data_IF_261493212330
#
_entry.id   IF_261493212330
#
_cell.length_a   1.000
_cell.length_b   1.000
_cell.length_c   1.000
_cell.angle_alpha   90.00
_cell.angle_beta   90.00
_cell.angle_gamma   90.00
#
_symmetry.space_group_name_H-M   'P 1'
#
loop_
_entity.id
_entity.type
_entity.pdbx_description
1 polymer ?
#
# COMPACT_ATOMS: atom_id res chain seq x y z
N UNK A 1 -39.19 33.25 -18.58
CA UNK A 1 -39.12 32.44 -17.82
C UNK A 1 -37.34 32.17 -18.78
N UNK A 2 -36.48 32.56 -17.57
CA UNK A 2 -34.94 32.02 -18.24
C UNK A 2 -35.08 30.53 -18.80
N UNK A 3 -33.98 30.36 -19.56
CA UNK A 3 -33.73 29.19 -20.39
C UNK A 3 -33.36 28.09 -19.46
N UNK A 4 -33.64 26.86 -19.50
CA UNK A 4 -33.49 25.57 -18.97
C UNK A 4 -31.65 25.92 -19.08
N UNK A 5 -30.63 26.18 -17.51
CA UNK A 5 -29.11 26.17 -17.73
C UNK A 5 -28.87 24.63 -18.95
N UNK A 6 -27.74 24.65 -19.25
CA UNK A 6 -27.51 23.67 -19.90
C UNK A 6 -26.44 22.52 -18.93
N UNK A 7 -27.08 20.98 -19.68
CA UNK A 7 -26.95 19.83 -18.37
C UNK A 7 -26.08 19.89 -18.03
N UNK A 8 -24.38 20.00 -18.46
CA UNK A 8 -23.12 20.27 -18.00
C UNK A 8 -22.72 21.44 -16.57
N UNK A 9 -24.02 22.50 -16.89
CA UNK A 9 -23.76 23.50 -15.66
C UNK A 9 -24.37 22.91 -14.60
N UNK A 10 -24.95 22.55 -15.04
CA UNK A 10 -26.28 21.77 -13.74
C UNK A 10 -25.67 20.63 -12.96
N UNK A 11 -24.56 19.80 -14.29
CA UNK A 11 -23.45 18.49 -13.46
C UNK A 11 -22.19 19.84 -12.36
N UNK A 12 -21.83 20.68 -13.02
CA UNK A 12 -20.89 21.40 -11.94
C UNK A 12 -21.63 22.19 -11.03
N UNK A 13 -23.08 22.19 -10.97
CA UNK A 13 -23.45 23.20 -9.69
C UNK A 13 -23.92 22.05 -8.69
N UNK A 14 -24.06 20.63 -9.21
CA UNK A 14 -24.35 19.54 -7.90
C UNK A 14 -22.92 18.80 -7.73
N UNK A 15 -22.15 18.79 -8.17
CA UNK A 15 -20.53 18.90 -7.55
C UNK A 15 -19.94 19.58 -6.93
N UNK A 16 -20.49 20.89 -6.77
CA UNK A 16 -19.82 22.13 -5.82
C UNK A 16 -20.67 22.27 -4.85
N UNK A 17 -21.81 21.89 -4.42
CA UNK A 17 -22.80 20.66 -3.43
C UNK A 17 -21.77 19.73 -2.93
N UNK A 18 -21.70 19.17 -3.47
CA UNK A 18 -21.16 17.46 -2.75
C UNK A 18 -20.12 17.08 -4.11
N UNK A 19 -18.78 16.88 -3.71
CA UNK A 19 -17.72 16.82 -3.96
C UNK A 19 -17.65 15.25 -5.18
N UNK A 20 -18.53 14.13 -4.10
CA UNK A 20 -18.56 12.99 -5.22
C UNK A 20 -20.08 12.42 -5.50
N UNK A 21 -20.17 11.63 -6.22
CA UNK A 21 -21.57 11.20 -7.21
C UNK A 21 -21.47 10.15 -7.32
N UNK A 22 -22.78 9.41 -7.34
CA UNK A 22 -22.94 7.53 -8.11
C UNK A 22 -24.03 8.57 -9.47
N UNK A 23 -23.22 7.55 -10.34
CA UNK A 23 -24.12 7.80 -11.90
C UNK A 23 -25.59 8.01 -11.86
N UNK A 24 -25.78 6.54 -10.48
CA UNK A 24 -27.54 6.57 -10.09
C UNK A 24 -28.12 7.95 -9.67
N UNK A 25 -27.24 8.28 -9.03
CA UNK A 25 -27.83 9.31 -8.44
C UNK A 25 -28.44 10.98 -9.16
N UNK A 26 -27.05 10.93 -9.70
CA UNK A 26 -26.80 12.02 -10.54
C UNK A 26 -28.41 11.91 -11.78
N UNK A 27 -28.26 10.86 -12.27
CA UNK A 27 -29.16 10.55 -13.56
C UNK A 27 -30.81 10.84 -12.81
N UNK A 28 -31.11 10.81 -11.38
CA UNK A 28 -32.40 10.68 -10.87
C UNK A 28 -32.62 12.48 -10.76
N UNK A 29 -31.15 12.68 -9.74
CA UNK A 29 -31.32 14.55 -9.49
C UNK A 29 -31.33 15.24 -10.89
N UNK A 30 -31.19 14.37 -12.06
CA UNK A 30 -30.88 15.74 -13.41
C UNK A 30 -31.84 15.54 -14.32
N UNK A 31 -32.90 13.77 -13.72
CA UNK A 31 -33.82 13.42 -14.37
C UNK A 31 -33.57 13.25 -15.84
N UNK A 32 -32.25 12.73 -16.13
CA UNK A 32 -31.64 12.17 -17.56
C UNK A 32 -31.53 10.64 -17.48
N UNK A 33 -31.71 10.07 -18.17
CA UNK A 33 -30.94 8.93 -18.85
C UNK A 33 -29.45 8.42 -18.51
N UNK A 34 -28.50 7.17 -17.78
CA UNK A 34 -27.12 6.82 -17.33
C UNK A 34 -26.28 7.27 -18.29
N UNK A 35 -27.04 6.92 -19.75
CA UNK A 35 -25.65 7.08 -21.05
C UNK A 35 -25.97 8.72 -21.27
N UNK A 36 -27.16 9.69 -20.90
CA UNK A 36 -26.69 10.83 -21.45
C UNK A 36 -25.74 11.60 -19.67
N UNK A 37 -26.29 11.30 -18.84
CA UNK A 37 -25.11 11.90 -17.71
C UNK A 37 -23.70 10.99 -18.04
N UNK A 38 -23.61 10.19 -18.25
CA UNK A 38 -22.28 9.80 -19.07
C UNK A 38 -21.59 10.82 -20.13
N UNK A 39 -22.31 10.89 -20.69
CA UNK A 39 -22.38 11.96 -21.67
C UNK A 39 -21.07 13.10 -21.22
N UNK A 40 -22.32 13.71 -20.67
CA UNK A 40 -22.24 14.95 -20.05
C UNK A 40 -20.45 15.24 -19.31
N UNK A 41 -20.45 13.81 -18.39
CA UNK A 41 -19.36 13.66 -17.39
C UNK A 41 -18.41 13.67 -18.44
N UNK A 42 -18.13 12.95 -19.56
CA UNK A 42 -17.21 13.05 -20.35
C UNK A 42 -17.01 14.62 -21.20
N UNK A 43 -17.64 15.50 -21.45
CA UNK A 43 -17.31 16.46 -21.54
C UNK A 43 -16.81 17.64 -20.86
N UNK A 44 -16.95 17.26 -19.58
CA UNK A 44 -16.67 18.44 -18.41
C UNK A 44 -15.38 17.70 -17.67
N UNK A 45 -15.29 16.42 -18.53
CA UNK A 45 -13.92 15.84 -17.49
C UNK A 45 -14.16 15.48 -15.98
N UNK A 46 -13.88 14.22 -15.47
CA UNK A 46 -14.41 13.76 -14.12
C UNK A 46 -13.09 12.33 -13.90
N UNK A 47 -13.09 12.54 -12.91
CA UNK A 47 -12.53 11.15 -12.05
C UNK A 47 -13.34 9.91 -12.03
N UNK A 48 -13.25 9.04 -11.81
CA UNK A 48 -13.69 7.65 -11.32
C UNK A 48 -12.94 6.69 -10.34
N UNK A 49 -13.82 6.44 -9.16
CA UNK A 49 -12.86 6.16 -7.83
C UNK A 49 -12.79 4.59 -8.69
N UNK A 50 -11.30 4.23 -7.35
CA UNK A 50 -11.12 3.02 -7.71
C UNK A 50 -11.49 2.01 -6.72
N UNK A 51 -12.30 2.29 -5.62
CA UNK A 51 -12.63 1.78 -5.07
C UNK A 51 -14.16 1.42 -5.50
N UNK A 52 -15.08 0.76 -4.36
CA UNK A 52 -16.44 0.34 -4.80
C UNK A 52 -16.61 -0.13 -6.06
N UNK A 53 -16.18 -0.63 -6.64
CA UNK A 53 -16.39 -1.07 -7.90
C UNK A 53 -16.29 0.49 -8.98
N UNK A 54 -15.79 1.04 -8.91
CA UNK A 54 -15.58 2.77 -10.18
C UNK A 54 -16.98 3.42 -9.68
N UNK A 55 -18.04 3.04 -8.78
CA UNK A 55 -19.65 3.52 -8.95
C UNK A 55 -19.25 5.14 -8.75
N UNK A 56 -18.21 5.38 -7.77
CA UNK A 56 -17.97 7.27 -7.65
C UNK A 56 -17.89 7.96 -8.82
N UNK A 57 -18.07 9.30 -9.01
CA UNK A 57 -17.42 10.53 -9.82
C UNK A 57 -17.15 11.53 -9.25
N UNK A 58 -16.16 12.24 -9.60
CA UNK A 58 -15.97 13.40 -8.97
C UNK A 58 -15.10 14.16 -10.57
N UNK A 59 -15.65 15.53 -10.49
CA UNK A 59 -14.97 16.60 -11.52
C UNK A 59 -13.84 16.88 -11.88
N UNK A 60 -12.72 16.83 -12.70
CA UNK A 60 -11.36 17.19 -12.89
C UNK A 60 -10.98 17.58 -11.73
N UNK A 61 -11.16 19.19 -11.61
CA UNK A 61 -10.94 20.19 -10.35
C UNK A 61 -11.25 20.38 -9.26
N UNK A 62 -12.14 18.63 -8.73
CA UNK A 62 -12.50 18.45 -7.43
C UNK A 62 -11.25 17.94 -6.56
N UNK A 63 -10.55 17.27 -7.05
CA UNK A 63 -9.82 16.14 -5.98
C UNK A 63 -8.04 17.43 -6.12
N UNK A 64 -7.89 17.02 -4.86
CA UNK A 64 -6.43 17.15 -3.83
C UNK A 64 -5.55 16.00 -3.63
N UNK A 65 -5.11 16.30 -5.32
CA UNK A 65 -3.58 14.66 -5.12
C UNK A 65 -3.09 14.59 -4.52
N UNK A 66 -2.01 13.73 -3.58
CA UNK A 66 -1.39 13.20 -2.85
C UNK A 66 -0.09 13.80 -4.30
N UNK A 67 1.00 13.01 -3.05
CA UNK A 67 2.71 13.36 -4.27
C UNK A 67 2.42 11.77 -5.07
N UNK A 68 1.19 10.50 -4.19
CA UNK A 68 1.10 9.24 -4.99
C UNK A 68 -0.08 9.73 -6.11
N UNK A 69 -0.37 10.38 -6.44
CA UNK A 69 -1.50 10.87 -7.24
C UNK A 69 -2.73 10.16 -7.08
N UNK A 70 -2.69 10.08 -5.64
CA UNK A 70 -4.22 9.86 -4.71
C UNK A 70 -4.96 10.43 -4.28
N UNK A 71 -6.07 10.12 -4.11
CA UNK A 71 -6.74 11.65 -3.41
C UNK A 71 -8.33 10.83 -2.93
N UNK A 72 -8.51 10.83 -1.11
CA UNK A 72 -9.03 10.15 -0.59
C UNK A 72 -10.31 11.00 0.02
N UNK A 73 -11.26 10.87 -0.51
CA UNK A 73 -12.52 11.67 0.51
C UNK A 73 -13.65 10.83 0.46
N UNK A 74 -14.03 10.53 2.18
CA UNK A 74 -14.89 10.07 2.79
C UNK A 74 -14.86 8.27 2.35
N UNK A 75 -13.68 7.87 2.60
CA UNK A 75 -13.49 6.50 2.49
C UNK A 75 -13.72 6.37 0.80
N UNK A 76 -13.54 6.67 -0.13
CA UNK A 76 -13.54 7.05 -1.52
C UNK A 76 -12.49 7.53 -2.11
N UNK A 77 -11.50 6.04 -3.08
CA UNK A 77 -10.25 6.38 -3.25
C UNK A 77 -10.24 6.93 -4.42
N UNK A 78 -9.72 8.04 -5.68
CA UNK A 78 -9.53 8.14 -6.75
C UNK A 78 -7.78 8.27 -6.80
N UNK A 79 -7.63 7.91 -8.43
CA UNK A 79 -6.12 7.76 -8.46
C UNK A 79 -6.01 9.04 -9.71
N UNK A 80 -5.15 9.91 -10.32
CA UNK A 80 -4.74 10.30 -11.03
C UNK A 80 -4.63 9.10 -12.08
N UNK A 81 -4.17 8.27 -12.03
CA UNK A 81 -3.80 6.55 -12.56
C UNK A 81 -5.33 6.04 -13.60
N UNK A 82 -6.14 6.17 -12.94
CA UNK A 82 -7.31 5.87 -13.41
C UNK A 82 -7.80 5.05 -12.19
N UNK A 83 -7.65 3.49 -13.05
CA UNK A 83 -8.40 2.47 -12.01
C UNK A 83 -7.16 1.52 -11.67
N UNK A 84 -7.37 1.16 -10.28
CA UNK A 84 -6.93 0.48 -9.50
C UNK A 84 -5.27 -0.11 -10.02
N UNK A 85 -5.47 -1.15 -10.82
CA UNK A 85 -4.35 -1.64 -11.47
C UNK A 85 -3.36 -0.95 -11.98
N UNK A 86 -3.92 -0.10 -12.69
CA UNK A 86 -3.01 1.14 -13.11
C UNK A 86 -2.00 2.17 -12.07
N UNK A 87 -2.93 1.90 -10.82
CA UNK A 87 -2.57 3.03 -9.73
C UNK A 87 -1.22 1.86 -9.40
N UNK A 88 -1.52 0.69 -8.67
CA UNK A 88 -0.59 -0.21 -8.48
C UNK A 88 0.31 -0.12 -9.30
N UNK A 89 0.24 -0.18 -10.49
CA UNK A 89 1.59 -0.48 -11.75
C UNK A 89 2.43 0.86 -11.22
N UNK A 90 1.81 2.16 -11.37
CA UNK A 90 2.57 3.22 -10.84
C UNK A 90 3.30 3.09 -9.60
N UNK A 91 2.77 3.17 -8.62
CA UNK A 91 3.01 3.19 -7.24
C UNK A 91 4.64 1.97 -7.48
N UNK A 92 4.46 0.86 -7.45
CA UNK A 92 5.13 -0.36 -7.60
C UNK A 92 6.25 0.33 -8.18
N UNK A 93 6.41 0.88 -9.52
CA UNK A 93 7.11 1.58 -10.68
C UNK A 93 8.18 2.50 -10.11
N UNK A 94 6.98 3.67 -9.21
CA UNK A 94 7.70 4.67 -8.57
C UNK A 94 8.58 4.23 -7.08
N UNK A 95 8.26 2.81 -6.67
CA UNK A 95 8.99 2.58 -5.36
C UNK A 95 10.38 2.01 -5.82
N UNK A 96 11.50 2.55 -5.17
CA UNK A 96 13.22 1.96 -5.11
C UNK A 96 13.33 0.71 -5.04
N UNK A 97 12.34 -0.50 -4.10
CA UNK A 97 12.66 -1.35 -3.39
C UNK A 97 11.42 -2.27 -3.69
N UNK A 98 10.69 -1.62 -4.60
CA UNK A 98 9.16 -2.21 -4.84
C UNK A 98 8.62 -2.10 -3.54
N UNK A 99 7.11 -2.97 -3.47
CA UNK A 99 6.34 -2.74 -2.46
C UNK A 99 5.66 -3.87 -1.54
N UNK A 100 5.16 -3.83 -0.50
CA UNK A 100 4.41 -4.80 -0.15
C UNK A 100 3.01 -4.81 -0.10
N UNK A 101 2.24 -6.10 -0.29
CA UNK A 101 0.69 -5.67 -0.23
C UNK A 101 0.21 -5.07 1.24
N UNK A 102 1.17 -4.96 2.31
CA UNK A 102 0.33 -3.81 3.15
C UNK A 102 0.90 -2.36 3.59
N UNK A 103 2.03 -2.19 2.61
CA UNK A 103 2.40 -0.95 2.21
C UNK A 103 1.38 -0.15 0.97
N UNK A 104 0.96 -1.39 0.19
CA UNK A 104 0.02 -1.06 -0.93
C UNK A 104 -1.32 -0.98 -0.59
N UNK A 105 -1.96 -1.53 0.64
CA UNK A 105 -2.96 -1.28 1.00
C UNK A 105 -3.26 -0.11 2.13
N UNK A 106 -2.13 0.16 2.30
CA UNK A 106 -2.25 1.25 3.56
C UNK A 106 -2.00 2.58 2.16
N UNK A 107 -1.77 2.59 1.93
CA UNK A 107 -1.63 3.74 0.52
C UNK A 107 -2.63 4.02 -0.12
N UNK A 108 -3.10 3.23 -0.50
CA UNK A 108 -4.66 2.63 -0.71
C UNK A 108 -5.70 3.24 -0.46
N UNK A 109 -5.48 2.88 1.05
CA UNK A 109 -7.29 3.04 1.93
C UNK A 109 -8.14 1.70 1.13
N UNK A 110 -7.15 0.47 0.86
CA UNK A 110 -8.07 -0.78 0.00
C UNK A 110 -7.33 -1.99 0.01
N UNK A 111 -7.88 -2.75 0.37
CA UNK A 111 -7.42 -4.54 0.65
C UNK A 111 -7.11 -4.47 -1.54
N UNK A 112 -5.45 -5.01 -1.76
CA UNK A 112 -5.29 -5.23 -3.01
C UNK A 112 -4.49 -6.49 -3.25
N UNK A 113 -4.79 -7.84 -2.12
CA UNK A 113 -4.06 -8.85 -2.29
C UNK A 113 -5.09 -9.29 -3.59
N UNK A 114 -5.89 -9.52 -3.93
CA UNK A 114 -6.25 -10.15 -5.18
C UNK A 114 -5.88 -9.63 -6.11
N UNK A 115 -5.98 -8.55 -6.94
CA UNK A 115 -5.67 -7.76 -7.65
C UNK A 115 -4.28 -7.55 -7.68
N UNK A 116 -3.28 -7.64 -6.68
CA UNK A 116 -1.69 -7.96 -7.01
C UNK A 116 -1.40 -9.59 -6.97
N UNK A 117 -2.46 -10.16 -6.67
CA UNK A 117 -2.50 -11.67 -7.67
C UNK A 117 -2.81 -12.21 -8.80
N UNK A 118 -3.47 -11.15 -9.58
CA UNK A 118 -4.23 -11.30 -10.92
C UNK A 118 -2.67 -10.66 -11.40
N UNK A 119 -2.28 -9.14 -10.98
CA UNK A 119 -1.08 -8.54 -11.75
C UNK A 119 -0.01 -9.46 -12.00
N UNK A 120 0.28 -10.05 -10.91
CA UNK A 120 1.60 -11.40 -11.11
C UNK A 120 1.50 -12.12 -11.97
N UNK A 121 0.46 -12.85 -11.69
CA UNK A 121 -0.17 -13.96 -12.68
C UNK A 121 -0.38 -13.79 -14.29
N UNK A 122 -0.88 -12.23 -14.67
CA UNK A 122 -0.66 -11.17 -16.23
C UNK A 122 0.75 -10.77 -15.92
N UNK A 123 1.48 -11.15 -15.08
CA UNK A 123 3.16 -10.91 -15.76
C UNK A 123 3.46 -9.17 -15.79
N UNK A 124 2.20 -8.25 -15.24
CA UNK A 124 2.54 -7.27 -15.24
C UNK A 124 3.38 -6.25 -13.89
N UNK A 125 2.58 -7.57 -12.84
CA UNK A 125 4.20 -7.40 -11.38
C UNK A 125 5.25 -8.76 -11.41
N UNK A 126 6.44 -8.44 -10.98
CA UNK A 126 7.23 -9.38 -10.36
C UNK A 126 6.90 -9.67 -9.04
N UNK A 127 7.50 -10.63 -8.37
CA UNK A 127 7.64 -10.52 -7.10
C UNK A 127 8.66 -11.33 -6.51
N UNK A 128 9.30 -10.74 -5.36
CA UNK A 128 10.54 -11.88 -4.13
C UNK A 128 9.76 -11.90 -2.93
N UNK A 129 10.45 -12.75 -2.04
CA UNK A 129 9.85 -13.04 -1.17
C UNK A 129 11.65 -12.43 0.10
N UNK A 130 11.69 -11.20 0.34
CA UNK A 130 12.74 -11.44 1.00
C UNK A 130 11.81 -11.56 2.47
N UNK A 131 13.14 -12.02 3.35
CA UNK A 131 12.79 -12.39 4.84
C UNK A 131 10.93 -12.80 5.07
N UNK A 132 10.36 -13.85 4.26
CA UNK A 132 8.97 -14.12 4.28
C UNK A 132 8.36 -13.30 4.19
N UNK A 133 8.03 -12.42 3.59
CA UNK A 133 6.87 -11.16 3.13
C UNK A 133 6.99 -10.96 1.40
N UNK A 134 6.00 -11.04 1.19
CA UNK A 134 6.13 -10.78 -0.42
C UNK A 134 6.48 -9.40 -0.85
N UNK A 135 7.23 -8.66 -1.67
CA UNK A 135 7.16 -7.65 -2.05
C UNK A 135 6.91 -7.65 -3.71
N UNK A 136 6.26 -6.99 -4.28
CA UNK A 136 5.86 -6.53 -5.85
C UNK A 136 7.11 -5.61 -6.45
N UNK A 137 7.37 -6.18 -6.99
CA UNK A 137 8.32 -5.07 -8.26
C UNK A 137 7.30 -5.05 -9.84
N UNK A 138 8.42 -4.19 -10.13
CA UNK A 138 8.10 -3.84 -11.57
C UNK A 138 7.97 -4.75 -12.48
N UNK A 139 7.15 -5.23 -13.38
CA UNK A 139 7.33 -6.54 -14.93
C UNK A 139 8.99 -6.02 -15.88
N UNK A 140 8.98 -3.95 -15.80
CA UNK A 140 9.87 -3.73 -16.70
C UNK A 140 10.67 -4.15 -16.55
N UNK A 141 12.32 -4.92 -17.10
CA UNK A 141 13.52 -5.74 -16.11
C UNK A 141 14.67 -4.99 -15.88
N UNK A 142 14.46 -3.45 -16.26
CA UNK A 142 15.32 -2.40 -15.59
C UNK A 142 15.39 -1.73 -14.41
N UNK A 143 14.26 -1.64 -14.14
CA UNK A 143 13.20 -1.23 -13.04
C UNK A 143 13.71 -2.58 -12.39
N UNK A 144 13.32 -3.77 -12.50
CA UNK A 144 13.09 -5.12 -11.32
C UNK A 144 14.56 -5.19 -10.95
N UNK A 145 15.67 -5.32 -11.80
CA UNK A 145 16.58 -5.28 -11.73
C UNK A 145 17.13 -4.22 -10.07
N UNK A 146 16.89 -2.71 -10.89
CA UNK A 146 17.18 -2.20 -9.49
C UNK A 146 16.52 -2.19 -8.68
N UNK A 147 15.44 -2.52 -8.33
CA UNK A 147 14.17 -2.97 -7.21
C UNK A 147 14.66 -3.63 -6.58
N UNK A 148 15.75 -5.06 -6.93
CA UNK A 148 15.88 -6.21 -6.36
C UNK A 148 17.30 -5.95 -5.68
N UNK A 149 17.94 -5.18 -6.27
CA UNK A 149 19.25 -4.53 -5.39
C UNK A 149 19.02 -3.94 -4.17
N UNK A 150 18.09 -2.77 -4.35
CA UNK A 150 17.62 -2.17 -3.33
C UNK A 150 16.64 -2.92 -2.42
N UNK A 151 16.07 -3.50 -2.76
CA UNK A 151 15.58 -4.58 -1.82
C UNK A 151 16.46 -5.12 -1.06
N UNK A 152 17.34 -5.81 -1.30
CA UNK A 152 18.63 -6.29 -0.74
C UNK A 152 19.15 -5.50 0.11
N UNK A 153 19.75 -4.42 -0.25
CA UNK A 153 20.19 -3.24 1.01
C UNK A 153 19.61 -2.97 1.71
N UNK A 154 18.52 -2.70 1.15
CA UNK A 154 17.25 -2.78 2.51
C UNK A 154 17.12 -3.94 3.92
N UNK A 155 17.57 -5.40 3.23
CA UNK A 155 17.41 -6.49 4.14
C UNK A 155 18.90 -5.87 5.41
N UNK A 156 19.88 -5.41 4.79
CA UNK A 156 20.80 -5.45 5.79
C UNK A 156 20.30 -4.96 7.39
N UNK A 157 20.53 -5.66 8.44
CA UNK A 157 19.78 -5.52 9.50
C UNK A 157 20.78 -4.04 10.00
N UNK A 158 19.83 -3.33 10.35
CA UNK A 158 20.56 -1.93 10.96
C UNK A 158 20.66 -2.47 13.00
N UNK A 159 22.04 -2.30 12.59
CA UNK A 159 22.45 -2.17 14.55
C UNK A 159 21.10 -1.23 15.04
N UNK A 160 21.04 -0.49 14.47
CA UNK A 160 20.36 0.78 15.03
C UNK A 160 18.89 0.61 15.08
N UNK A 161 18.36 -0.19 13.97
CA UNK A 161 16.73 -0.03 13.74
C UNK A 161 15.96 -1.44 14.98
N UNK A 162 14.68 -0.53 16.03
CA UNK A 162 14.38 -0.91 16.42
C UNK A 162 13.25 -2.39 15.87
N UNK A 163 12.97 -3.67 16.92
CA UNK A 163 12.84 -4.75 16.68
C UNK A 163 11.38 -4.42 16.23
N UNK A 164 10.54 -5.12 15.34
CA UNK A 164 9.33 -5.27 14.61
C UNK A 164 8.43 -6.05 15.93
N UNK A 165 7.25 -5.36 16.27
CA UNK A 165 6.35 -6.76 17.18
C UNK A 165 6.19 -8.25 16.93
N UNK A 166 6.53 -8.40 15.64
CA UNK A 166 6.87 -10.42 15.24
C UNK A 166 8.04 -10.76 15.63
N UNK A 167 9.35 -9.47 15.09
CA UNK A 167 10.63 -9.95 15.14
C UNK A 167 11.01 -10.05 17.09
N UNK A 168 10.57 -9.21 17.79
CA UNK A 168 10.73 -9.38 18.85
C UNK A 168 10.01 -10.66 19.49
N UNK A 169 9.13 -10.90 19.17
CA UNK A 169 8.12 -12.45 19.49
C UNK A 169 9.10 -13.38 19.43
N UNK A 170 9.67 -13.40 18.09
CA UNK A 170 9.92 -14.69 17.38
C UNK A 170 11.73 -14.62 18.70
N UNK A 171 12.49 -13.40 18.48
CA UNK A 171 13.54 -13.36 19.95
C UNK A 171 13.30 -13.65 21.18
N UNK A 172 11.86 -13.26 21.69
CA UNK A 172 11.79 -13.76 23.03
C UNK A 172 11.59 -15.43 23.17
N UNK A 173 11.07 -15.86 22.26
CA UNK A 173 10.40 -17.23 22.09
C UNK A 173 11.71 -17.90 22.01
N UNK A 174 12.83 -17.93 21.37
CA UNK A 174 14.00 -18.51 20.83
C UNK A 174 15.14 -18.61 22.51
N UNK A 175 14.46 -17.18 23.13
CA UNK A 175 15.60 -16.83 24.34
C UNK A 175 14.75 -17.96 25.58
N UNK A 176 13.19 -17.40 25.73
CA UNK A 176 12.77 -18.78 26.64
C UNK A 176 12.98 -20.16 26.31
N UNK A 177 13.23 -20.84 25.09
CA UNK A 177 13.62 -21.84 25.56
C UNK A 177 14.79 -22.24 25.58
N UNK A 178 15.50 -21.63 25.29
CA UNK A 178 17.04 -21.51 25.58
C UNK A 178 17.70 -20.29 26.08
N UNK A 179 17.33 -20.04 27.69
CA UNK A 179 18.37 -18.70 27.77
C UNK A 179 19.53 -18.39 27.84
N UNK A 180 19.96 -19.54 27.84
CA UNK A 180 21.64 -19.64 27.91
C UNK A 180 22.36 -19.02 26.29
N UNK A 181 21.67 -19.06 25.52
CA UNK A 181 21.80 -18.51 24.46
C UNK A 181 22.65 -17.08 24.07
N UNK A 182 23.86 -16.70 23.49
CA UNK A 182 24.35 -15.05 23.42
C UNK A 182 23.18 -14.87 22.26
N UNK A 183 23.56 -13.29 22.15
CA UNK A 183 22.31 -12.36 21.01
C UNK A 183 22.49 -12.57 19.27
N UNK A 184 24.20 -13.23 19.30
CA UNK A 184 24.60 -13.62 18.34
C UNK A 184 23.62 -14.96 17.68
N UNK A 185 23.71 -16.12 18.77
CA UNK A 185 22.99 -17.40 18.45
C UNK A 185 21.58 -17.17 18.73
N UNK A 186 20.72 -16.26 19.38
CA UNK A 186 19.71 -15.89 19.29
C UNK A 186 19.24 -15.58 17.34
N UNK A 187 20.14 -14.71 16.72
CA UNK A 187 19.93 -14.26 16.14
C UNK A 187 20.41 -14.98 14.64
N UNK A 188 21.50 -16.00 14.68
CA UNK A 188 21.42 -16.92 14.10
C UNK A 188 19.95 -17.64 14.19
N UNK A 189 19.29 -18.45 15.16
CA UNK A 189 18.45 -18.97 15.25
C UNK A 189 17.15 -18.76 14.59
N UNK A 190 16.57 -17.05 14.93
CA UNK A 190 15.23 -16.38 14.16
C UNK A 190 16.16 -16.62 12.83
N UNK A 191 17.23 -16.43 12.48
CA UNK A 191 17.45 -16.39 10.85
C UNK A 191 17.01 -17.83 9.81
N UNK A 192 17.88 -18.43 10.57
CA UNK A 192 17.19 -20.35 10.71
C UNK A 192 16.10 -21.01 10.61
N UNK A 193 15.39 -20.78 11.57
CA UNK A 193 14.26 -21.15 11.79
C UNK A 193 12.92 -20.07 11.19
N UNK A 194 13.00 -18.81 11.08
CA UNK A 194 11.87 -17.70 10.91
C UNK A 194 12.28 -16.68 9.18
N UNK A 195 13.88 -17.35 8.84
CA UNK A 195 13.90 -16.49 7.70
C UNK A 195 13.99 -14.96 8.20
N UNK A 196 14.20 -14.65 9.09
CA UNK A 196 14.16 -12.96 9.62
C UNK A 196 15.46 -12.72 9.96
N UNK A 197 16.06 -11.60 9.27
CA UNK A 197 17.73 -11.18 9.71
C UNK A 197 17.32 -10.13 10.94
N UNK A 198 18.45 -10.60 11.74
CA UNK A 198 18.24 -9.48 13.03
C UNK A 198 19.60 -9.12 13.21
N UNK A 199 19.81 -7.55 13.57
CA UNK A 199 21.18 -7.66 13.80
C UNK A 199 21.02 -7.92 15.61
N UNK A 200 22.34 -8.82 15.78
CA UNK A 200 22.44 -8.81 17.76
C UNK A 200 22.53 -7.76 18.27
N UNK A 201 23.27 -6.53 17.72
CA UNK A 201 23.32 -5.58 19.08
C UNK A 201 21.59 -4.59 19.13
N UNK A 202 21.04 -5.35 18.06
CA UNK A 202 18.96 -4.55 17.98
C UNK A 202 18.53 -5.76 19.15
N UNK A 203 18.94 -7.02 19.18
CA UNK A 203 18.34 -7.73 20.08
C UNK A 203 19.05 -7.65 21.56
N UNK A 204 20.40 -7.25 21.82
CA UNK A 204 20.82 -6.60 23.04
C UNK A 204 20.05 -5.09 23.48
N UNK A 205 19.73 -4.83 22.90
CA UNK A 205 19.03 -2.94 22.65
C UNK A 205 17.59 -3.70 23.30
N UNK A 206 17.16 -4.26 22.27
CA UNK A 206 15.57 -4.35 23.41
C UNK A 206 15.26 -5.10 24.30
N UNK A 207 16.92 -6.09 24.86
CA UNK A 207 16.26 -6.47 26.12
C UNK A 207 16.81 -5.45 27.53
N UNK A 208 17.49 -4.68 26.88
CA UNK A 208 17.88 -3.17 27.59
C UNK A 208 16.64 -2.48 27.49
N UNK A 209 16.40 -2.20 26.94
CA UNK A 209 14.79 -1.06 26.32
C UNK A 209 13.65 -1.65 27.67
N UNK A 210 13.40 -2.95 27.64
CA UNK A 210 12.73 -3.76 28.17
C UNK A 210 13.24 -4.56 29.30
N UNK A 211 14.25 -3.87 30.56
CA UNK A 211 14.41 -4.57 31.60
C UNK A 211 14.65 -6.30 31.80
N UNK A 212 14.53 -6.99 30.18
CA UNK A 212 14.64 -7.97 30.37
C UNK A 212 16.21 -8.72 30.85
N UNK A 213 16.07 -9.46 31.71
CA UNK A 213 17.53 -10.31 32.17
C UNK A 213 17.93 -11.06 31.55
N UNK A 214 19.00 -11.19 31.29
CA UNK A 214 19.36 -12.41 30.58
C UNK A 214 20.38 -13.47 31.48
N UNK A 215 19.85 -14.80 31.62
CA UNK A 215 20.48 -15.36 32.77
C UNK A 215 21.68 -15.65 31.99
N UNK A 216 22.74 -15.21 32.80
CA UNK A 216 24.00 -15.84 32.76
C UNK A 216 24.54 -17.50 32.77
N UNK A 217 24.87 -18.34 32.37
CA UNK A 217 24.92 -19.75 32.39
C UNK A 217 26.33 -19.51 33.85
N UNK A 218 26.11 -20.49 34.93
CA UNK A 218 26.66 -20.48 35.53
C UNK A 218 28.10 -20.59 35.45
N UNK A 219 29.15 -20.25 35.99
CA UNK A 219 30.53 -20.34 36.11
C UNK A 219 30.43 -21.64 36.38
N UNK A 220 31.03 -23.25 36.19
CA UNK A 220 30.90 -24.34 36.07
C UNK A 220 32.44 -24.02 36.89
#
# INVERSE_FOLDING_TARGET
>A
MTPPRPPAERLEKLFRRRKCWMLDQLAQTLGYALISVRRFLKQIGYFRSYTDNGRWYTLHDSPDFDRDGLWHYRGIGFSKHGSLTATIDHLVGRSPAGLSASELSQKLQHPCHAVLTQLHKAGRLDRLRPCGQFRYLAADPRLNGRQREQAALAQTPSPMAALSTQTALWVLVEHIKEPALSFEQIAARVQEHRHLAVAPEAIQRFFQEHALKKTSPAPN
#
